data_IF_814017034422
#
_entry.id   IF_814017034422
#
_cell.length_a   1.000
_cell.length_b   1.000
_cell.length_c   1.000
_cell.angle_alpha   90.00
_cell.angle_beta   90.00
_cell.angle_gamma   90.00
#
_symmetry.space_group_name_H-M   'P 1'
#
loop_
_entity.id
_entity.type
_entity.pdbx_description
1 polymer ?
#
# COMPACT_ATOMS: atom_id res chain seq x y z
N UNK A 1 -15.99 23.85 -27.24
CA UNK A 1 -15.52 23.37 -25.80
C UNK A 1 -13.89 22.57 -25.73
N UNK A 2 -13.05 23.31 -24.83
CA UNK A 2 -11.54 23.19 -24.69
C UNK A 2 -11.03 22.15 -24.48
N UNK A 3 -10.13 21.52 -25.46
CA UNK A 3 -9.07 20.55 -25.49
C UNK A 3 -8.07 20.90 -25.17
N UNK A 4 -7.23 22.29 -24.72
CA UNK A 4 -6.63 22.72 -24.31
C UNK A 4 -6.68 22.91 -22.73
N UNK A 5 -7.55 23.40 -22.51
CA UNK A 5 -8.19 23.28 -20.94
C UNK A 5 -8.00 22.03 -20.23
N UNK A 6 -8.50 21.19 -21.07
CA UNK A 6 -8.12 19.48 -20.18
C UNK A 6 -6.92 18.97 -20.26
N UNK A 7 -5.87 19.14 -21.08
CA UNK A 7 -5.05 18.80 -21.33
C UNK A 7 -3.98 19.79 -19.77
N UNK A 8 -4.39 20.76 -19.59
CA UNK A 8 -3.62 21.53 -18.96
C UNK A 8 -4.13 20.87 -17.36
N UNK A 9 -5.26 20.44 -17.13
CA UNK A 9 -6.09 20.07 -15.83
C UNK A 9 -5.45 18.74 -15.70
N UNK A 10 -4.85 17.68 -16.58
CA UNK A 10 -4.59 16.25 -16.45
C UNK A 10 -2.88 16.79 -16.34
N UNK A 11 -2.07 17.57 -17.09
CA UNK A 11 -0.84 17.65 -16.11
C UNK A 11 -1.15 18.04 -14.67
N UNK A 12 -1.87 18.84 -14.04
CA UNK A 12 -1.51 19.59 -13.13
C UNK A 12 -2.33 18.06 -12.19
N UNK A 13 -3.19 17.41 -12.22
CA UNK A 13 -3.80 16.40 -11.81
C UNK A 13 -2.29 15.19 -11.55
N UNK A 14 -1.37 15.12 -12.34
CA UNK A 14 -0.56 14.02 -12.79
C UNK A 14 0.66 14.76 -11.61
N UNK A 15 0.93 16.25 -11.59
CA UNK A 15 2.21 16.60 -10.42
C UNK A 15 1.74 16.37 -9.22
N UNK A 16 0.27 17.22 -8.97
CA UNK A 16 0.10 16.77 -7.63
C UNK A 16 -0.03 15.37 -7.33
N UNK A 17 0.04 14.23 -7.86
CA UNK A 17 -0.02 13.01 -7.91
C UNK A 17 1.02 12.23 -7.26
N UNK A 18 2.34 12.74 -7.95
CA UNK A 18 3.32 12.71 -8.30
C UNK A 18 4.20 13.34 -6.83
N UNK A 19 3.86 14.37 -6.69
CA UNK A 19 4.38 14.77 -4.87
C UNK A 19 3.44 14.39 -4.33
N UNK A 20 2.53 14.08 -4.40
CA UNK A 20 1.94 13.33 -3.11
C UNK A 20 2.71 11.39 -3.05
N UNK A 21 2.67 10.62 -3.76
CA UNK A 21 3.83 9.74 -3.74
C UNK A 21 5.17 10.01 -3.51
N UNK A 22 5.69 11.05 -3.81
CA UNK A 22 6.78 11.22 -3.31
C UNK A 22 7.34 11.65 -1.63
N UNK A 23 6.32 12.14 -1.23
CA UNK A 23 5.85 12.75 0.49
C UNK A 23 5.50 11.08 1.11
N UNK A 24 4.46 10.57 0.72
CA UNK A 24 3.75 9.58 1.27
C UNK A 24 4.61 7.89 0.81
N UNK A 25 5.00 7.76 -0.13
CA UNK A 25 5.57 6.27 -0.39
C UNK A 25 6.35 5.87 0.80
N UNK A 26 6.30 4.49 1.54
CA UNK A 26 6.85 4.10 2.43
C UNK A 26 8.39 3.55 1.84
N UNK A 27 8.30 3.28 0.59
CA UNK A 27 8.90 2.44 0.16
C UNK A 27 9.68 3.25 -1.04
N UNK A 28 10.96 3.79 -0.95
CA UNK A 28 11.25 4.36 -1.89
C UNK A 28 12.30 3.89 -2.87
N UNK A 29 12.99 2.86 -2.13
CA UNK A 29 14.00 1.69 -3.27
C UNK A 29 13.30 0.64 -3.75
N UNK A 30 13.46 0.60 -4.80
CA UNK A 30 13.11 -0.69 -5.90
C UNK A 30 13.19 -1.95 -5.60
N UNK A 31 14.33 -2.37 -4.58
CA UNK A 31 14.50 -3.51 -4.22
C UNK A 31 13.54 -4.11 -2.80
N UNK A 32 12.88 -3.03 -1.95
CA UNK A 32 12.28 -3.17 -0.87
C UNK A 32 10.85 -2.91 -1.35
N UNK A 33 10.62 -2.42 -2.60
CA UNK A 33 9.24 -2.58 -3.32
C UNK A 33 8.93 -3.68 -3.71
N UNK A 34 9.97 -4.81 -4.34
CA UNK A 34 9.92 -6.04 -4.73
C UNK A 34 10.22 -6.75 -3.53
N UNK A 35 10.57 -6.57 -2.25
CA UNK A 35 10.54 -7.54 -1.53
C UNK A 35 9.08 -7.44 -0.71
N UNK A 36 8.37 -6.89 -0.62
CA UNK A 36 7.43 -6.50 0.02
C UNK A 36 6.08 -7.26 -0.72
N UNK A 37 6.27 -6.97 -2.04
CA UNK A 37 5.72 -7.52 -3.23
C UNK A 37 5.41 -9.12 -3.47
N UNK A 38 6.84 -9.67 -3.21
CA UNK A 38 6.59 -10.74 -2.77
C UNK A 38 6.19 -11.09 -1.58
N UNK A 39 6.10 -10.96 -0.10
CA UNK A 39 5.85 -11.47 0.96
C UNK A 39 4.29 -11.30 1.25
N UNK A 40 4.01 -10.07 0.27
CA UNK A 40 1.87 -9.66 0.01
C UNK A 40 1.56 -10.50 -0.54
N UNK A 41 2.59 -11.35 -1.88
CA UNK A 41 1.92 -12.09 -2.88
C UNK A 41 2.18 -13.44 -2.40
N UNK A 42 2.73 -13.84 -1.21
CA UNK A 42 2.85 -15.31 -1.15
C UNK A 42 1.65 -15.48 -0.04
N UNK A 43 0.64 -14.31 0.34
CA UNK A 43 -0.70 -14.46 0.55
C UNK A 43 -2.09 -14.38 0.25
N UNK A 44 -2.05 -15.89 -0.97
CA UNK A 44 -3.10 -16.05 -2.07
C UNK A 44 -4.62 -15.69 -1.67
N UNK A 45 -4.84 -15.87 0.24
CA UNK A 45 -6.13 -15.43 0.27
C UNK A 45 -6.37 -14.21 0.66
N UNK A 46 -5.66 -13.14 0.19
CA UNK A 46 -5.63 -11.45 0.78
C UNK A 46 -5.91 -11.03 -0.89
N UNK A 47 -6.85 -10.62 -1.28
CA UNK A 47 -7.19 -10.11 -2.72
C UNK A 47 -5.93 -8.83 -3.28
N UNK A 48 -6.06 -8.33 -4.30
CA UNK A 48 -5.06 -7.40 -4.52
C UNK A 48 -5.49 -6.01 -4.06
N UNK A 49 -6.65 -6.00 -3.48
CA UNK A 49 -7.01 -4.05 -2.67
C UNK A 49 -6.38 -4.62 -1.54
N UNK A 50 -6.48 -5.86 -0.65
CA UNK A 50 -5.87 -5.77 0.65
C UNK A 50 -4.23 -5.70 0.61
N UNK A 51 -3.77 -6.30 -0.20
CA UNK A 51 -2.21 -6.49 -0.55
C UNK A 51 -1.76 -4.89 -0.64
N UNK A 52 -2.30 -4.08 -1.32
CA UNK A 52 -2.09 -3.11 -2.03
C UNK A 52 -2.31 -1.94 -0.67
N UNK A 53 -3.51 -1.94 0.30
CA UNK A 53 -3.91 -1.60 1.75
C UNK A 53 -2.68 -1.36 2.18
N UNK A 54 -2.11 -2.89 2.59
CA UNK A 54 -1.26 -3.02 3.59
C UNK A 54 0.25 -2.90 3.38
N UNK A 55 0.43 -2.58 2.21
CA UNK A 55 1.46 -2.50 1.56
C UNK A 55 1.70 -0.83 1.69
N UNK A 56 0.66 0.23 1.52
CA UNK A 56 0.42 1.38 1.75
C UNK A 56 0.31 2.18 2.90
N UNK A 57 -0.54 1.29 3.88
CA UNK A 57 -0.68 2.18 4.96
C UNK A 57 0.51 2.02 5.92
N UNK A 58 1.29 0.74 5.98
CA UNK A 58 2.31 0.02 6.44
C UNK A 58 1.27 0.29 8.55
N UNK A 59 0.39 -0.14 8.18
CA UNK A 59 0.04 -0.73 9.92
C UNK A 59 1.13 -1.25 11.15
N UNK A 60 0.82 -0.80 12.12
CA UNK A 60 2.13 -1.39 13.28
C UNK A 60 1.36 -2.63 14.45
N UNK A 61 0.25 -3.00 14.18
CA UNK A 61 -1.15 -4.08 14.69
C UNK A 61 -2.04 -4.40 13.73
N UNK A 62 -1.91 -5.71 14.09
CA UNK A 62 -3.52 -6.57 13.50
C UNK A 62 -4.40 -5.96 13.52
N UNK A 63 -4.65 -5.67 14.73
CA UNK A 63 -6.18 -4.50 15.05
C UNK A 63 -6.33 -3.73 14.26
N UNK A 64 -5.15 -2.63 14.09
CA UNK A 64 -5.05 -1.72 13.53
C UNK A 64 -5.27 -1.46 12.02
N UNK A 65 -4.87 -3.15 11.27
CA UNK A 65 -5.13 -3.08 9.96
C UNK A 65 -6.44 -3.64 9.82
N UNK A 66 -7.24 -4.46 10.65
CA UNK A 66 -8.89 -5.02 10.67
C UNK A 66 -9.64 -3.79 10.61
N UNK A 67 -9.04 -2.97 11.65
CA UNK A 67 -9.97 -1.52 11.73
C UNK A 67 -9.82 -0.90 10.45
N UNK A 68 -8.84 -0.81 9.84
CA UNK A 68 -8.50 0.04 8.62
C UNK A 68 -9.21 -0.51 6.85
N UNK A 69 -8.58 -1.75 7.41
CA UNK A 69 -9.05 -2.89 6.01
C UNK A 69 -10.03 -4.08 6.98
N UNK A 70 -11.25 -4.03 6.64
CA UNK A 70 -12.57 -4.49 7.42
C UNK A 70 -12.58 -6.29 6.82
N UNK A 71 -12.07 -6.00 5.31
CA UNK A 71 -12.48 -7.52 4.66
C UNK A 71 -11.09 -8.17 4.96
N UNK A 72 -10.54 -8.27 5.80
CA UNK A 72 -9.21 -8.70 6.20
C UNK A 72 -9.99 -9.55 7.40
N UNK A 73 -11.07 -9.05 8.26
CA UNK A 73 -11.35 -10.15 9.35
C UNK A 73 -10.94 -11.65 9.47
N UNK A 74 -11.69 -11.93 8.45
CA UNK A 74 -11.95 -13.38 8.49
C UNK A 74 -11.04 -14.37 7.25
N UNK A 75 -9.95 -13.17 7.07
CA UNK A 75 -8.72 -14.23 5.95
C UNK A 75 -7.90 -14.69 5.97
N UNK A 76 -7.49 -14.13 7.28
CA UNK A 76 -5.76 -14.12 8.25
C UNK A 76 -5.86 -13.67 9.40
N UNK A 77 -5.19 -14.66 10.14
CA UNK A 77 -5.52 -14.63 11.79
C UNK A 77 -4.74 -13.32 12.37
N UNK A 78 -4.72 -13.07 13.50
CA UNK A 78 -4.15 -11.76 13.77
C UNK A 78 -2.32 -12.25 14.04
N UNK A 79 -2.13 -12.95 14.55
CA UNK A 79 -0.32 -13.61 14.68
C UNK A 79 -0.20 -13.37 13.41
N UNK A 80 -0.64 -14.34 12.05
CA UNK A 80 -0.31 -14.14 10.75
C UNK A 80 -0.21 -12.95 10.66
N UNK A 81 -1.08 -11.96 10.54
CA UNK A 81 -0.93 -10.87 9.84
C UNK A 81 -0.24 -9.57 11.22
N UNK A 82 0.62 -10.05 11.96
CA UNK A 82 1.12 -9.52 12.97
C UNK A 82 2.75 -9.68 12.60
N UNK A 83 2.61 -11.06 12.15
CA UNK A 83 3.87 -11.26 12.14
C UNK A 83 4.37 -10.75 10.04
N UNK A 84 3.26 -10.88 9.72
CA UNK A 84 3.35 -10.28 7.88
C UNK A 84 3.63 -8.64 8.41
N UNK A 85 3.02 -7.70 9.23
CA UNK A 85 3.18 -6.06 9.32
C UNK A 85 4.43 -6.02 9.94
N UNK A 86 5.28 -7.05 10.74
CA UNK A 86 6.52 -7.07 11.34
C UNK A 86 6.86 -7.22 10.15
N UNK A 87 7.62 -7.95 9.45
CA UNK A 87 8.26 -8.33 8.15
C UNK A 87 7.97 -7.00 7.03
N UNK A 88 6.61 -6.48 6.97
CA UNK A 88 6.89 -5.58 5.49
C UNK A 88 7.50 -4.29 6.74
N UNK A 89 7.24 -4.10 7.89
CA UNK A 89 8.13 -2.80 8.45
C UNK A 89 9.17 -2.79 8.60
N UNK A 90 10.24 -3.72 8.47
CA UNK A 90 11.80 -4.31 8.12
C UNK A 90 12.26 -3.32 6.65
N UNK A 91 11.21 -3.29 5.84
CA UNK A 91 11.24 -2.86 4.82
C UNK A 91 11.44 -1.59 4.50
N UNK A 92 10.82 -0.84 5.50
CA UNK A 92 10.76 0.85 5.19
C UNK A 92 11.65 1.50 5.78
N UNK A 93 12.56 1.84 4.61
CA UNK A 93 13.62 3.35 4.39
C UNK A 93 13.89 3.15 3.17
#
# INVERSE_FOLDING_TARGET
MDKDSKRVNDSEMLNKTLEYLDHFARFKRKENVEAVERLLSAHPELAKFERAQLGSLCCELAEEAKTLVPSLADKISDDDLQELLNEINKHRG
#
